data_IF_131474340484
#
_entry.id   IF_131474340484
#
_cell.length_a   1.000
_cell.length_b   1.000
_cell.length_c   1.000
_cell.angle_alpha   90.00
_cell.angle_beta   90.00
_cell.angle_gamma   90.00
#
_symmetry.space_group_name_H-M   'P 1'
#
loop_
_entity.id
_entity.type
_entity.pdbx_description
1 polymer ?
#
# COMPACT_ATOMS: atom_id res chain seq x y z
N UNK A 1 33.22 -38.34 -0.06
CA UNK A 1 33.34 -39.00 0.89
C UNK A 1 33.32 -38.76 2.21
N UNK A 2 33.69 -37.07 2.75
CA UNK A 2 33.23 -36.68 3.54
C UNK A 2 31.73 -36.31 4.60
N UNK A 3 31.17 -36.31 3.04
CA UNK A 3 29.74 -35.85 3.25
C UNK A 3 28.65 -36.75 3.34
N UNK A 4 29.28 -38.00 2.79
CA UNK A 4 28.41 -39.11 3.47
C UNK A 4 28.97 -39.58 5.01
N UNK A 5 29.91 -39.53 5.10
CA UNK A 5 30.47 -39.62 6.40
C UNK A 5 29.61 -39.01 7.61
N UNK A 6 29.30 -37.78 7.30
CA UNK A 6 28.91 -36.34 7.92
C UNK A 6 27.35 -36.83 7.65
N UNK A 7 26.76 -37.25 7.34
CA UNK A 7 25.24 -37.63 6.99
C UNK A 7 24.82 -38.98 7.83
N UNK A 8 25.73 -40.17 7.76
CA UNK A 8 25.65 -41.49 8.06
C UNK A 8 25.88 -41.47 9.51
N UNK A 9 26.92 -40.84 10.00
CA UNK A 9 27.72 -40.93 11.35
C UNK A 9 27.16 -39.76 12.13
N UNK A 10 26.92 -40.00 13.36
CA UNK A 10 26.47 -38.85 14.40
C UNK A 10 27.75 -38.42 15.01
N UNK A 11 29.14 -39.03 15.05
CA UNK A 11 30.49 -38.70 15.43
C UNK A 11 31.23 -37.46 14.80
N UNK A 12 30.49 -37.72 13.36
CA UNK A 12 30.83 -36.74 12.20
C UNK A 12 30.30 -35.34 12.41
N UNK A 13 29.40 -35.76 12.49
CA UNK A 13 28.39 -34.46 12.94
C UNK A 13 28.74 -33.55 13.92
N UNK A 14 29.18 -34.49 15.41
CA UNK A 14 29.37 -33.68 16.65
C UNK A 14 30.68 -33.03 16.47
N UNK A 15 31.43 -33.73 15.62
CA UNK A 15 33.04 -33.01 15.61
C UNK A 15 32.91 -32.10 14.60
N UNK A 16 32.22 -31.77 13.72
CA UNK A 16 32.18 -30.70 12.81
C UNK A 16 31.08 -29.00 13.24
N UNK A 17 30.09 -29.84 14.27
CA UNK A 17 29.39 -29.26 14.96
C UNK A 17 30.67 -28.38 15.94
N UNK A 18 31.25 -29.24 17.08
CA UNK A 18 32.73 -28.85 17.46
C UNK A 18 33.91 -27.70 17.16
N UNK A 19 33.60 -28.31 15.82
CA UNK A 19 34.85 -27.29 15.16
C UNK A 19 34.17 -25.94 14.39
N UNK A 20 33.18 -25.82 14.69
CA UNK A 20 32.51 -24.78 13.82
C UNK A 20 32.05 -23.88 14.98
N UNK A 21 31.50 -24.49 16.30
CA UNK A 21 31.65 -23.61 17.51
C UNK A 21 32.77 -23.14 18.27
N UNK A 22 34.03 -24.25 17.59
CA UNK A 22 35.79 -23.47 18.09
C UNK A 22 35.83 -22.30 17.31
N UNK A 23 35.13 -22.43 16.10
CA UNK A 23 35.60 -21.28 15.07
C UNK A 23 34.95 -19.94 15.30
N UNK A 24 33.75 -20.28 15.48
CA UNK A 24 32.82 -19.01 15.61
C UNK A 24 33.45 -18.72 16.83
N UNK A 25 33.65 -19.15 18.15
CA UNK A 25 34.11 -18.73 19.02
C UNK A 25 35.74 -17.95 19.02
N UNK A 26 36.65 -18.49 18.37
CA UNK A 26 38.08 -18.11 18.20
C UNK A 26 37.93 -16.80 17.45
N UNK A 27 36.88 -16.72 16.25
CA UNK A 27 37.00 -15.19 15.62
C UNK A 27 36.52 -14.03 16.52
N UNK A 28 35.18 -14.72 17.35
CA UNK A 28 34.90 -13.29 17.96
C UNK A 28 35.59 -12.92 18.72
N UNK A 29 37.02 -13.75 19.56
CA UNK A 29 37.41 -13.74 20.48
C UNK A 29 38.71 -13.25 20.22
N UNK A 30 39.18 -13.02 18.65
CA UNK A 30 40.39 -13.34 18.33
C UNK A 30 41.15 -11.79 18.75
N UNK A 31 40.84 -10.93 19.22
CA UNK A 31 41.42 -9.74 19.69
C UNK A 31 41.55 -9.38 20.76
N UNK A 32 41.25 -10.16 21.83
CA UNK A 32 41.34 -10.59 23.04
C UNK A 32 42.32 -11.43 23.64
N UNK A 33 42.37 -12.36 22.32
CA UNK A 33 43.66 -13.86 22.77
C UNK A 33 44.84 -13.79 22.28
N UNK A 34 45.93 -14.05 22.76
CA UNK A 34 47.31 -13.76 22.61
C UNK A 34 47.36 -14.46 21.49
N UNK A 35 48.27 -14.48 20.37
CA UNK A 35 48.83 -14.56 19.22
C UNK A 35 48.97 -16.26 19.21
N UNK A 36 49.80 -16.67 20.32
CA UNK A 36 49.79 -18.36 20.54
C UNK A 36 48.44 -18.95 20.99
N UNK A 37 47.58 -18.62 21.93
CA UNK A 37 46.63 -18.92 21.98
C UNK A 37 45.44 -19.10 20.74
N UNK A 38 45.86 -18.08 19.93
CA UNK A 38 45.25 -18.44 18.69
C UNK A 38 45.83 -19.41 17.21
N UNK A 39 46.88 -19.38 17.69
CA UNK A 39 47.87 -20.17 16.70
C UNK A 39 47.00 -21.68 17.05
N UNK A 40 47.67 -22.10 18.38
CA UNK A 40 47.42 -22.87 19.08
C UNK A 40 45.94 -23.57 19.20
N UNK A 41 45.03 -22.98 18.91
CA UNK A 41 43.34 -23.02 18.62
C UNK A 41 42.73 -23.46 17.15
N UNK A 42 43.79 -22.51 15.96
CA UNK A 42 43.51 -22.56 14.99
C UNK A 42 44.28 -24.65 14.34
N UNK A 43 45.39 -24.42 14.97
CA UNK A 43 46.01 -25.72 14.89
C UNK A 43 44.86 -26.93 15.38
N UNK A 44 44.70 -26.85 16.53
CA UNK A 44 43.32 -28.15 17.07
C UNK A 44 41.99 -27.99 16.08
N UNK A 45 42.30 -27.32 15.15
CA UNK A 45 40.39 -27.21 14.84
C UNK A 45 41.12 -28.06 13.39
N UNK A 46 42.41 -27.37 12.93
CA UNK A 46 42.65 -27.91 11.61
C UNK A 46 43.01 -29.35 11.71
N UNK A 47 43.44 -29.60 13.15
CA UNK A 47 44.06 -31.42 12.67
C UNK A 47 42.81 -31.84 13.21
N UNK A 48 41.36 -31.31 13.53
CA UNK A 48 40.20 -32.47 13.65
C UNK A 48 39.00 -32.21 12.35
N UNK A 49 39.94 -31.19 11.47
CA UNK A 49 39.16 -31.18 10.47
C UNK A 49 39.83 -32.21 9.64
N UNK A 50 41.16 -32.28 9.22
CA UNK A 50 42.05 -32.84 8.87
C UNK A 50 41.46 -34.68 9.20
N UNK A 51 41.56 -34.90 10.37
CA UNK A 51 41.23 -36.34 10.46
C UNK A 51 39.55 -36.75 10.53
N UNK A 52 38.79 -35.51 10.24
CA UNK A 52 37.03 -35.67 9.73
C UNK A 52 37.33 -36.13 7.81
N UNK A 53 38.20 -35.43 7.15
CA UNK A 53 38.51 -35.75 5.88
C UNK A 53 39.65 -36.76 5.50
N UNK A 54 40.06 -37.17 5.99
CA UNK A 54 40.98 -38.67 6.57
C UNK A 54 40.40 -39.96 6.83
N UNK A 55 38.93 -39.57 7.34
CA UNK A 55 38.14 -40.87 7.75
C UNK A 55 38.41 -41.70 8.83
N UNK A 56 39.37 -41.09 9.70
CA UNK A 56 40.47 -41.63 10.34
C UNK A 56 39.44 -42.28 11.50
N UNK A 57 39.88 -43.60 12.25
CA UNK A 57 39.55 -44.41 12.96
C UNK A 57 38.88 -43.94 14.50
N UNK A 58 37.32 -44.27 14.59
CA UNK A 58 36.92 -43.99 15.89
C UNK A 58 37.61 -43.28 17.13
N UNK A 59 38.81 -44.02 17.58
CA UNK A 59 39.84 -43.71 18.72
C UNK A 59 40.31 -42.14 18.16
N UNK A 60 41.08 -42.03 17.33
CA UNK A 60 41.78 -40.98 16.78
C UNK A 60 40.77 -39.58 16.15
N UNK A 61 39.72 -39.99 16.46
CA UNK A 61 38.30 -38.82 16.05
C UNK A 61 38.16 -38.58 17.53
N UNK A 62 37.83 -39.34 18.51
CA UNK A 62 37.35 -38.93 19.82
C UNK A 62 38.59 -38.34 20.51
N UNK A 63 40.13 -38.97 20.28
CA UNK A 63 41.13 -37.90 20.73
C UNK A 63 41.12 -36.48 20.55
N UNK A 64 41.18 -36.20 19.03
CA UNK A 64 41.19 -34.71 18.65
C UNK A 64 40.04 -33.98 19.00
N UNK A 65 38.68 -34.63 18.72
CA UNK A 65 37.69 -33.87 19.53
C UNK A 65 37.77 -33.42 21.62
N UNK A 66 38.70 -34.58 21.87
CA UNK A 66 39.35 -34.00 23.35
C UNK A 66 39.88 -33.16 23.61
N UNK A 67 41.36 -33.27 22.53
CA UNK A 67 42.30 -32.37 22.08
C UNK A 67 41.54 -30.86 22.27
N UNK A 68 40.45 -30.56 21.04
CA UNK A 68 40.13 -29.47 20.95
C UNK A 68 39.68 -29.09 22.07
N UNK A 69 38.73 -29.74 23.18
CA UNK A 69 37.88 -29.33 23.81
C UNK A 69 38.71 -29.15 24.98
N UNK A 70 40.17 -29.49 25.02
CA UNK A 70 40.82 -29.14 26.10
C UNK A 70 41.37 -27.77 25.91
N UNK A 71 42.00 -27.46 24.61
CA UNK A 71 42.61 -26.51 23.87
C UNK A 71 41.09 -24.81 24.09
N UNK A 72 40.13 -25.41 24.18
CA UNK A 72 39.28 -24.48 23.79
C UNK A 72 38.34 -24.12 24.95
N UNK A 73 38.81 -24.98 26.74
CA UNK A 73 38.23 -24.92 27.59
C UNK A 73 39.13 -23.95 28.50
N UNK A 74 40.46 -24.05 27.76
CA UNK A 74 41.21 -23.60 28.49
C UNK A 74 41.66 -21.78 27.79
N UNK A 75 41.45 -21.55 26.46
CA UNK A 75 41.83 -20.35 25.82
C UNK A 75 40.33 -19.34 25.73
N UNK A 76 39.13 -19.98 25.76
CA UNK A 76 37.99 -19.75 25.30
C UNK A 76 37.34 -19.03 26.42
N UNK A 77 36.43 -18.15 26.10
CA UNK A 77 35.22 -17.72 27.20
C UNK A 77 34.12 -17.96 26.92
N UNK A 78 33.46 -18.74 27.66
CA UNK A 78 32.53 -19.46 26.89
C UNK A 78 31.20 -18.07 27.02
N UNK A 79 30.17 -17.67 26.06
CA UNK A 79 29.36 -16.78 26.36
C UNK A 79 28.51 -17.03 27.56
N UNK A 80 28.37 -15.77 28.24
CA UNK A 80 27.32 -15.82 29.56
C UNK A 80 26.27 -16.11 29.39
N UNK A 81 25.09 -15.65 28.32
CA UNK A 81 23.86 -15.92 27.87
C UNK A 81 24.06 -16.72 26.33
N UNK A 82 24.28 -17.83 25.55
CA UNK A 82 24.65 -18.34 24.58
C UNK A 82 23.55 -18.17 23.33
N UNK A 83 22.02 -18.46 24.29
CA UNK A 83 21.01 -18.76 23.71
C UNK A 83 20.36 -17.75 23.15
N UNK A 84 20.42 -16.23 24.49
CA UNK A 84 20.20 -14.79 23.85
C UNK A 84 20.74 -14.15 22.92
N UNK A 85 22.20 -14.71 23.00
CA UNK A 85 23.10 -14.06 21.69
C UNK A 85 22.75 -14.62 20.49
N UNK A 86 22.45 -15.81 20.44
CA UNK A 86 21.83 -16.89 19.28
C UNK A 86 20.71 -16.03 18.88
N UNK A 87 19.56 -15.75 19.47
CA UNK A 87 18.39 -15.24 19.30
C UNK A 87 18.78 -13.66 18.50
N UNK A 88 19.65 -12.96 19.37
CA UNK A 88 19.44 -11.41 18.55
C UNK A 88 20.48 -11.87 17.42
N UNK A 89 21.21 -12.03 17.27
CA UNK A 89 22.09 -12.67 16.18
C UNK A 89 21.07 -12.88 14.87
N UNK A 90 20.21 -13.83 15.07
CA UNK A 90 18.89 -14.62 14.13
C UNK A 90 18.23 -13.55 13.86
N UNK A 91 17.56 -12.47 15.27
CA UNK A 91 16.85 -11.40 14.85
C UNK A 91 17.16 -10.40 13.71
N UNK A 92 18.60 -9.80 14.26
CA UNK A 92 19.42 -9.13 13.24
C UNK A 92 19.29 -9.44 12.11
N UNK A 93 19.77 -11.26 11.85
CA UNK A 93 20.39 -11.11 10.18
C UNK A 93 18.98 -10.96 9.37
N UNK A 94 17.61 -12.16 10.25
CA UNK A 94 16.64 -11.60 9.96
C UNK A 94 15.80 -10.33 9.77
N UNK A 95 15.99 -9.14 10.76
CA UNK A 95 15.89 -7.47 10.05
C UNK A 95 16.29 -7.18 9.35
N UNK A 96 18.08 -7.35 8.76
CA UNK A 96 18.80 -7.46 7.88
C UNK A 96 18.38 -7.50 6.51
N UNK A 97 17.68 -9.08 6.24
CA UNK A 97 17.11 -9.50 5.12
C UNK A 97 16.09 -8.94 5.13
N UNK A 98 14.95 -8.51 5.58
CA UNK A 98 14.05 -7.94 5.86
C UNK A 98 13.92 -6.73 4.82
N UNK A 99 14.94 -5.39 5.99
CA UNK A 99 15.18 -4.69 5.50
C UNK A 99 16.17 -4.50 3.94
N UNK A 100 16.81 -4.93 3.61
CA UNK A 100 17.26 -5.23 2.21
C UNK A 100 16.39 -5.73 1.58
N UNK A 101 15.76 -6.79 1.22
CA UNK A 101 14.20 -7.26 0.34
C UNK A 101 13.33 -5.64 0.05
N UNK A 102 12.87 -4.80 1.33
CA UNK A 102 11.99 -3.74 1.19
C UNK A 102 12.55 -2.64 0.83
N UNK A 103 14.36 -2.59 0.87
CA UNK A 103 14.81 -1.02 -0.09
C UNK A 103 14.99 -1.44 -1.27
N UNK A 104 15.35 -2.87 -2.14
CA UNK A 104 16.27 -2.95 -2.98
C UNK A 104 14.86 -3.50 -4.39
N UNK A 105 14.11 -4.45 -3.46
CA UNK A 105 13.07 -5.54 -4.67
C UNK A 105 12.00 -5.00 -4.23
N UNK A 106 11.32 -4.91 -3.21
CA UNK A 106 9.61 -4.71 -3.03
C UNK A 106 9.52 -3.92 -1.49
N UNK A 107 9.02 -2.83 -2.03
CA UNK A 107 8.55 -1.77 -1.17
C UNK A 107 6.51 -1.65 -0.71
N UNK A 108 6.13 -2.26 0.53
CA UNK A 108 5.03 -2.23 0.33
C UNK A 108 4.24 -0.86 0.42
N UNK A 109 2.73 -0.92 -0.03
CA UNK A 109 2.58 0.64 -0.15
C UNK A 109 1.04 0.20 -0.12
N UNK A 110 0.03 1.45 0.60
CA UNK A 110 -0.98 1.43 0.51
C UNK A 110 -1.84 2.25 -0.51
N UNK A 111 -2.76 2.32 -0.91
CA UNK A 111 -3.58 3.05 -2.57
C UNK A 111 -4.71 3.82 -1.24
N UNK A 112 -4.12 5.07 -1.26
CA UNK A 112 -5.70 5.98 -0.45
C UNK A 112 -6.69 6.59 -0.94
N UNK A 113 -6.46 6.56 -2.59
CA UNK A 113 -7.60 7.33 -3.69
C UNK A 113 -7.92 6.37 -4.27
N UNK A 114 -9.34 6.82 -4.75
CA UNK A 114 -9.83 6.00 -6.13
C UNK A 114 -9.13 6.16 -7.79
N UNK A 115 -8.84 6.95 -7.72
CA UNK A 115 -7.91 7.32 -9.00
C UNK A 115 -7.58 6.70 -9.44
N UNK A 116 -7.67 5.30 -9.66
CA UNK A 116 -7.05 3.98 -10.22
C UNK A 116 -8.09 2.82 -10.41
N UNK A 117 -9.73 3.50 -9.76
CA UNK A 117 -10.32 2.68 -10.03
C UNK A 117 -11.04 2.15 -11.83
N UNK A 118 -11.58 1.01 -12.18
CA UNK A 118 -12.08 0.14 -11.14
C UNK A 118 -10.38 -0.94 -11.12
N UNK A 119 -9.22 -0.94 -11.51
CA UNK A 119 -7.96 -1.68 -11.80
C UNK A 119 -7.67 -1.58 -10.04
N UNK A 120 -7.43 -0.30 -9.24
CA UNK A 120 -6.97 -0.79 -8.30
C UNK A 120 -8.10 0.22 -7.55
N UNK A 121 -8.30 -0.44 -6.13
CA UNK A 121 -9.15 0.09 -5.24
C UNK A 121 -8.65 1.55 -4.29
N UNK A 122 -8.97 2.43 -3.90
CA UNK A 122 -8.69 3.69 -2.58
C UNK A 122 -9.23 2.85 -1.51
N UNK A 123 -9.46 3.61 -0.24
CA UNK A 123 -9.86 4.20 0.57
C UNK A 123 -11.67 4.49 0.18
N UNK A 124 -12.57 3.65 0.58
CA UNK A 124 -14.05 3.97 0.45
C UNK A 124 -14.85 3.81 1.77
N UNK A 125 -15.17 5.47 1.92
CA UNK A 125 -16.51 5.33 3.19
C UNK A 125 -17.94 5.30 2.56
N UNK A 126 -18.97 5.08 3.32
CA UNK A 126 -20.40 4.96 3.01
C UNK A 126 -21.02 4.90 3.70
N UNK A 127 -22.34 5.20 3.77
CA UNK A 127 -23.22 5.32 4.60
C UNK A 127 -23.70 3.62 4.66
N UNK A 128 -24.24 2.73 5.97
CA UNK A 128 -24.78 2.04 6.42
C UNK A 128 -26.20 2.19 5.96
N UNK A 129 -26.74 1.13 5.16
CA UNK A 129 -27.81 1.03 5.24
C UNK A 129 -28.61 0.99 6.46
N UNK A 130 -29.69 1.29 6.45
CA UNK A 130 -30.81 1.02 7.97
C UNK A 130 -31.15 -0.07 8.14
N UNK A 131 -31.00 -1.17 7.58
CA UNK A 131 -31.30 -2.48 7.70
C UNK A 131 -30.16 -3.29 7.87
N UNK A 132 -28.63 -2.89 7.46
CA UNK A 132 -27.25 -3.38 7.50
C UNK A 132 -27.13 -3.21 8.93
N UNK A 133 -26.70 -4.42 10.20
CA UNK A 133 -26.30 -4.44 11.46
C UNK A 133 -24.71 -4.27 11.62
N UNK A 134 -23.81 -3.50 11.96
CA UNK A 134 -22.36 -4.10 11.93
C UNK A 134 -22.06 -5.18 12.64
N UNK A 135 -21.59 -6.24 12.10
CA UNK A 135 -21.04 -6.91 12.42
C UNK A 135 -20.23 -6.97 14.17
N UNK A 136 -19.99 -8.03 14.90
CA UNK A 136 -19.65 -7.80 16.36
C UNK A 136 -18.69 -8.56 16.98
N UNK A 137 -17.29 -8.80 17.55
CA UNK A 137 -16.80 -9.63 18.18
C UNK A 137 -16.07 -10.25 16.87
N UNK A 138 -16.01 -11.59 16.54
CA UNK A 138 -14.82 -12.33 16.31
C UNK A 138 -15.27 -11.78 14.46
N UNK A 139 -16.81 -12.00 14.31
CA UNK A 139 -17.22 -11.59 13.05
C UNK A 139 -16.51 -10.08 12.43
N UNK A 140 -16.36 -8.95 13.01
CA UNK A 140 -16.05 -7.64 13.10
C UNK A 140 -14.39 -7.97 13.30
N UNK A 141 -13.68 -8.60 13.72
CA UNK A 141 -12.20 -8.94 13.62
C UNK A 141 -12.00 -9.72 12.10
N UNK A 142 -12.59 -10.14 11.89
CA UNK A 142 -12.32 -11.39 10.01
C UNK A 142 -12.60 -10.08 9.10
N UNK A 143 -13.69 -9.55 9.19
CA UNK A 143 -13.76 -8.10 8.56
C UNK A 143 -12.81 -6.90 8.23
N UNK A 144 -12.16 -7.05 9.13
CA UNK A 144 -11.31 -5.92 9.64
C UNK A 144 -9.88 -6.08 9.50
N UNK A 145 -9.89 -7.37 9.51
CA UNK A 145 -8.73 -8.04 9.04
C UNK A 145 -7.89 -9.19 8.08
N UNK A 146 -9.30 -9.41 6.80
CA UNK A 146 -9.24 -10.42 6.18
C UNK A 146 -9.97 -9.41 4.96
N UNK A 147 -11.02 -8.84 5.15
CA UNK A 147 -11.57 -8.26 4.23
C UNK A 147 -11.63 -6.24 4.23
N UNK A 148 -10.26 -5.97 4.91
CA UNK A 148 -10.20 -4.64 5.12
C UNK A 148 -11.23 -3.93 5.51
N UNK A 149 -12.45 -4.28 5.69
CA UNK A 149 -13.21 -3.99 6.38
C UNK A 149 -14.00 -2.96 7.42
N UNK A 150 -14.28 -1.79 8.07
CA UNK A 150 -14.44 -1.35 8.99
C UNK A 150 -15.42 -0.61 9.32
N UNK A 151 -16.23 -0.69 10.57
CA UNK A 151 -17.57 -0.18 10.67
C UNK A 151 -17.66 1.04 11.85
N UNK A 152 -17.90 2.09 11.94
CA UNK A 152 -17.81 3.11 12.78
C UNK A 152 -19.39 3.36 13.14
N UNK A 153 -19.79 3.32 14.77
CA UNK A 153 -21.57 3.62 14.79
C UNK A 153 -21.11 4.41 15.93
N UNK A 154 -22.08 5.32 15.74
CA UNK A 154 -21.81 6.25 17.13
C UNK A 154 -23.67 6.61 16.99
N UNK A 155 -23.83 6.42 18.58
CA UNK A 155 -25.40 7.05 18.64
C UNK A 155 -25.72 7.96 19.80
N UNK A 156 -26.57 8.98 19.37
CA UNK A 156 -26.36 9.79 20.48
C UNK A 156 -27.14 9.44 22.28
N UNK A 157 -26.82 9.90 23.17
CA UNK A 157 -27.27 8.85 24.19
C UNK A 157 -28.46 10.19 24.98
N UNK A 158 -27.97 11.10 24.14
CA UNK A 158 -28.83 12.70 25.43
C UNK A 158 -29.31 13.39 24.07
N UNK A 159 -29.69 15.06 24.38
CA UNK A 159 -29.72 15.78 23.77
C UNK A 159 -28.44 16.69 23.12
N UNK A 160 -27.37 16.02 22.27
CA UNK A 160 -25.90 16.65 21.49
C UNK A 160 -25.58 17.67 21.09
N UNK A 161 -25.60 18.24 20.81
CA UNK A 161 -24.73 19.65 19.83
C UNK A 161 -23.40 19.36 19.48
N UNK A 162 -23.46 18.78 18.74
CA UNK A 162 -21.76 18.72 17.89
C UNK A 162 -20.92 20.19 18.04
N UNK A 163 -20.07 20.46 18.48
CA UNK A 163 -18.94 21.59 18.42
C UNK A 163 -17.93 21.53 18.27
N UNK A 164 -17.26 20.38 18.06
CA UNK A 164 -15.95 20.29 17.47
C UNK A 164 -15.55 19.00 17.21
N UNK A 165 -14.80 19.18 15.94
CA UNK A 165 -14.14 17.58 15.38
C UNK A 165 -12.60 17.92 15.45
N UNK A 166 -12.41 17.38 16.42
CA UNK A 166 -10.33 17.49 16.33
C UNK A 166 -9.61 16.36 15.17
N UNK A 167 -8.62 16.78 14.96
CA UNK A 167 -7.86 16.12 13.79
C UNK A 167 -7.76 14.78 14.36
N UNK A 168 -7.45 14.16 13.51
CA UNK A 168 -7.07 12.47 14.01
C UNK A 168 -5.85 12.75 14.84
N UNK A 169 -5.63 11.56 15.97
CA UNK A 169 -4.42 11.57 16.81
C UNK A 169 -4.16 10.28 16.97
N UNK A 170 -2.67 9.75 16.96
CA UNK A 170 -2.03 8.59 17.14
C UNK A 170 -2.30 8.06 18.09
N UNK A 171 -2.70 7.18 18.83
CA UNK A 171 -3.12 6.66 20.20
C UNK A 171 -2.32 5.44 20.21
N UNK A 172 -1.42 5.22 21.07
CA UNK A 172 -0.37 3.97 20.53
C UNK A 172 0.16 4.48 19.36
N UNK A 173 1.79 3.52 19.25
CA UNK A 173 2.37 3.67 17.98
C UNK A 173 1.34 3.52 16.54
N UNK A 174 0.15 2.57 16.78
CA UNK A 174 -0.67 1.97 15.79
C UNK A 174 -1.83 2.23 15.46
N UNK A 175 -2.71 2.93 16.65
CA UNK A 175 -3.83 3.11 16.32
C UNK A 175 -4.27 4.77 16.25
N UNK A 176 -4.79 4.96 15.21
CA UNK A 176 -5.52 6.46 14.87
C UNK A 176 -6.64 6.70 15.26
N UNK A 177 -6.94 7.37 16.21
CA UNK A 177 -8.63 7.70 16.94
C UNK A 177 -8.56 9.04 16.67
N UNK A 178 -9.72 9.59 16.47
CA UNK A 178 -10.58 10.99 15.96
C UNK A 178 -11.52 11.27 17.19
N UNK A 179 -11.81 12.67 17.79
CA UNK A 179 -12.36 13.17 19.04
C UNK A 179 -13.76 13.89 18.35
N UNK A 180 -14.72 13.30 18.78
CA UNK A 180 -15.84 14.48 18.59
C UNK A 180 -16.07 14.66 19.40
N UNK A 181 -16.61 16.34 19.96
CA UNK A 181 -16.76 16.97 20.87
C UNK A 181 -18.16 17.37 20.78
N UNK A 182 -18.73 17.05 21.88
CA UNK A 182 -20.63 17.54 22.05
C UNK A 182 -20.66 18.20 23.01
N UNK A 183 -21.97 19.26 23.06
CA UNK A 183 -22.26 19.58 24.09
C UNK A 183 -23.60 18.98 24.76
N UNK A 184 -23.69 18.76 25.85
CA UNK A 184 -25.33 18.31 26.46
C UNK A 184 -25.96 19.18 26.73
N UNK A 185 -27.20 19.49 25.60
CA UNK A 185 -27.94 20.51 25.67
C UNK A 185 -28.71 20.65 27.15
N UNK A 186 -29.03 19.39 27.90
CA UNK A 186 -29.60 19.32 29.01
C UNK A 186 -28.82 19.60 30.18
N UNK A 187 -27.69 19.46 30.38
CA UNK A 187 -26.78 19.52 31.74
C UNK A 187 -25.83 20.06 31.41
N UNK A 188 -25.54 20.60 30.17
CA UNK A 188 -24.69 21.87 29.37
C UNK A 188 -23.17 21.27 29.58
N UNK A 189 -23.02 20.21 29.76
CA UNK A 189 -21.46 19.54 30.18
C UNK A 189 -21.22 19.03 28.58
N UNK A 190 -19.95 19.17 28.36
CA UNK A 190 -19.09 18.96 27.34
C UNK A 190 -18.66 17.23 27.07
N UNK A 191 -19.13 16.42 26.21
CA UNK A 191 -19.47 15.14 25.94
C UNK A 191 -17.72 15.19 25.10
N UNK A 192 -17.02 13.97 25.34
CA UNK A 192 -15.93 13.49 24.21
C UNK A 192 -16.51 12.32 23.71
N UNK A 193 -16.32 12.10 22.69
CA UNK A 193 -16.50 10.45 21.64
C UNK A 193 -15.57 10.08 20.96
N UNK A 194 -14.46 8.71 21.35
CA UNK A 194 -13.51 8.97 20.48
C UNK A 194 -13.71 8.00 19.04
N UNK A 195 -13.77 8.12 18.07
CA UNK A 195 -14.76 7.22 17.25
C UNK A 195 -12.90 7.08 16.04
N UNK A 196 -12.54 5.53 15.53
CA UNK A 196 -11.78 4.41 14.67
C UNK A 196 -12.50 3.62 13.86
N UNK A 197 -12.21 3.85 13.05
CA UNK A 197 -10.86 4.41 12.19
C UNK A 197 -11.54 5.96 12.01
N UNK A 198 -10.74 6.50 12.19
CA UNK A 198 -10.47 8.59 12.43
C UNK A 198 -11.07 8.68 10.41
N UNK A 199 -12.39 9.12 10.57
CA UNK A 199 -12.23 9.62 9.34
C UNK A 199 -12.11 10.91 8.09
N UNK A 200 -12.02 10.56 7.26
CA UNK A 200 -11.50 12.19 6.52
C UNK A 200 -12.09 13.20 6.36
N UNK A 201 -11.19 13.79 7.18
CA UNK A 201 -12.21 15.43 7.23
C UNK A 201 -12.04 16.29 6.18
N UNK A 202 -12.02 15.65 4.77
CA UNK A 202 -12.01 16.74 3.78
C UNK A 202 -10.77 17.47 3.39
N UNK A 203 -9.78 17.27 4.93
CA UNK A 203 -8.27 17.62 4.34
C UNK A 203 -7.99 16.25 4.69
N UNK A 204 -7.26 15.83 3.10
CA UNK A 204 -6.67 14.89 2.84
C UNK A 204 -5.53 15.32 3.61
N UNK A 205 -4.91 14.32 4.33
CA UNK A 205 -3.67 14.05 4.85
C UNK A 205 -2.54 14.33 3.27
N UNK A 206 -2.61 14.15 2.40
CA UNK A 206 -1.94 14.29 1.24
C UNK A 206 -2.41 15.60 0.59
N UNK A 207 -3.09 16.25 0.98
CA UNK A 207 -3.37 17.78 0.29
C UNK A 207 -4.16 17.59 -0.82
N UNK A 208 -4.60 16.77 -1.28
CA UNK A 208 -5.46 16.49 -2.55
C UNK A 208 -6.69 15.98 -2.45
N UNK A 209 -8.13 16.50 -2.35
CA UNK A 209 -9.00 16.10 -2.43
C UNK A 209 -9.32 14.72 -3.28
N UNK A 210 -9.69 13.48 -2.38
CA UNK A 210 -9.94 12.64 -2.89
C UNK A 210 -11.61 12.97 -3.56
N UNK A 211 -11.37 11.98 -4.27
CA UNK A 211 -13.12 12.26 -5.33
C UNK A 211 -14.06 11.52 -4.58
N UNK A 212 -13.67 10.95 -3.13
CA UNK A 212 -15.15 10.13 -2.09
C UNK A 212 -15.17 11.85 -1.52
N UNK A 213 -16.17 12.65 -1.81
CA UNK A 213 -16.55 13.57 -0.97
C UNK A 213 -17.40 13.51 0.26
N UNK A 214 -17.52 12.42 0.87
CA UNK A 214 -17.68 12.40 2.11
C UNK A 214 -17.15 12.91 3.13
N UNK A 215 -17.07 14.20 2.91
CA UNK A 215 -16.61 14.57 4.11
C UNK A 215 -17.38 14.50 5.59
N UNK A 216 -16.32 14.13 6.49
CA UNK A 216 -17.15 13.81 8.16
C UNK A 216 -18.23 14.99 8.15
N UNK A 217 -18.20 16.04 7.78
CA UNK A 217 -19.13 17.31 8.01
C UNK A 217 -20.22 16.26 7.48
N UNK A 218 -19.93 16.01 5.97
CA UNK A 218 -21.56 15.13 5.37
C UNK A 218 -22.53 13.93 5.98
N UNK A 219 -21.40 13.10 7.10
CA UNK A 219 -22.06 11.96 7.69
C UNK A 219 -22.20 12.44 9.26
N UNK A 220 -21.84 13.36 9.42
CA UNK A 220 -22.04 13.85 11.12
C UNK A 220 -23.24 15.25 10.83
N UNK A 221 -23.94 15.68 9.46
CA UNK A 221 -25.04 16.36 9.50
C UNK A 221 -26.19 15.52 9.75
N UNK A 222 -27.10 15.65 10.38
CA UNK A 222 -28.29 14.83 10.36
C UNK A 222 -29.34 15.08 8.59
N UNK A 223 -30.37 14.56 8.90
CA UNK A 223 -31.24 14.84 7.96
C UNK A 223 -31.89 16.37 7.85
N UNK A 224 -31.74 17.24 8.62
CA UNK A 224 -32.19 18.59 8.77
C UNK A 224 -30.84 19.65 8.73
N UNK A 225 -29.80 19.16 8.36
CA UNK A 225 -28.75 19.76 8.12
C UNK A 225 -28.41 20.66 9.91
N UNK A 226 -28.83 19.95 10.59
CA UNK A 226 -28.36 20.49 12.14
C UNK A 226 -27.22 19.71 12.38
N UNK A 227 -26.39 20.62 13.51
CA UNK A 227 -25.34 19.27 14.74
C UNK A 227 -25.86 19.00 15.84
N UNK A 228 -27.01 19.02 16.01
CA UNK A 228 -28.01 18.55 17.02
C UNK A 228 -28.82 17.12 16.87
N UNK A 229 -28.18 16.51 17.63
CA UNK A 229 -28.68 14.64 17.69
C UNK A 229 -29.86 14.54 19.10
N UNK A 230 -30.75 13.99 18.85
CA UNK A 230 -31.41 13.86 20.11
C UNK A 230 -31.06 11.79 20.63
N UNK A 231 -31.66 11.43 21.75
CA UNK A 231 -31.15 10.56 22.04
C UNK A 231 -31.29 9.39 21.84
N UNK A 232 -31.02 8.32 21.19
CA UNK A 232 -30.98 7.17 20.41
C UNK A 232 -30.78 7.47 18.94
N UNK A 233 -30.56 8.66 18.59
CA UNK A 233 -30.26 9.24 17.14
C UNK A 233 -29.16 8.44 16.93
N UNK A 234 -28.52 8.08 15.18
CA UNK A 234 -27.26 7.70 15.29
C UNK A 234 -26.59 9.03 14.47
N UNK A 235 -25.84 9.58 15.22
CA UNK A 235 -24.57 10.50 14.94
C UNK A 235 -23.78 9.74 13.66
N UNK A 236 -23.02 9.09 13.26
CA UNK A 236 -22.56 8.22 12.67
C UNK A 236 -23.12 6.61 12.56
N UNK A 237 -23.48 6.42 10.82
CA UNK A 237 -23.15 4.91 10.76
C UNK A 237 -22.76 4.44 9.67
N UNK A 238 -21.74 4.28 9.91
CA UNK A 238 -20.89 3.85 8.42
C UNK A 238 -20.00 3.00 8.60
N UNK A 239 -19.89 2.46 7.21
CA UNK A 239 -18.60 1.38 6.28
C UNK A 239 -17.91 1.98 6.07
N UNK A 240 -16.13 1.39 6.03
CA UNK A 240 -14.96 2.15 5.93
C UNK A 240 -14.28 0.93 5.15
N UNK A 241 -14.37 0.64 3.92
CA UNK A 241 -13.32 0.24 3.24
C UNK A 241 -11.94 0.35 2.80
N UNK A 242 -11.14 -0.20 3.18
CA UNK A 242 -9.83 0.23 3.12
C UNK A 242 -9.31 -0.16 1.39
N UNK A 243 -8.03 0.52 1.47
CA UNK A 243 -7.69 0.28 -0.31
C UNK A 243 -6.84 -0.54 -0.06
N UNK A 244 -7.01 -1.48 -1.59
CA UNK A 244 -5.46 -2.06 -1.86
C UNK A 244 -4.23 -2.04 -1.15
N UNK A 245 -3.41 -2.85 -0.46
CA UNK A 245 -2.27 -2.79 -0.18
C UNK A 245 -1.41 -3.46 -1.04
N UNK A 246 -0.23 -2.98 -1.72
CA UNK A 246 0.57 -4.22 -3.02
C UNK A 246 2.17 -3.51 -2.58
N UNK A 247 2.54 -4.92 -3.00
CA UNK A 247 3.86 -4.85 -2.80
C UNK A 247 4.76 -4.45 -4.33
N UNK A 248 5.45 -2.83 -4.57
CA UNK A 248 6.04 -2.30 -5.42
C UNK A 248 7.31 -2.82 -5.47
N UNK A 249 7.06 -3.35 -7.19
CA UNK A 249 8.65 -4.12 -7.83
C UNK A 249 9.71 -2.64 -7.99
N UNK A 250 10.53 -2.53 -7.37
CA UNK A 250 11.84 -1.60 -7.02
C UNK A 250 12.92 -2.07 -7.96
N UNK A 251 12.77 -3.15 -8.59
CA UNK A 251 13.83 -4.07 -9.23
C UNK A 251 14.04 -4.20 -10.98
N UNK A 252 12.88 -4.41 -11.44
CA UNK A 252 12.62 -4.61 -12.98
C UNK A 252 12.84 -3.42 -13.54
N UNK A 253 12.78 -1.80 -13.27
CA UNK A 253 13.42 -0.87 -14.07
C UNK A 253 14.83 -0.56 -13.93
N UNK A 254 15.36 -1.20 -13.41
CA UNK A 254 17.31 -1.28 -13.13
C UNK A 254 17.60 -2.05 -14.35
N UNK A 255 16.83 -2.45 -14.85
CA UNK A 255 16.68 -3.53 -16.15
C UNK A 255 16.82 -3.18 -17.35
N UNK A 256 15.25 -2.62 -17.48
CA UNK A 256 14.22 -2.37 -18.71
C UNK A 256 13.80 -1.03 -17.96
N UNK A 257 13.40 -0.54 -19.73
CA UNK A 257 12.29 0.69 -19.21
C UNK A 257 10.70 -0.10 -19.04
N UNK A 258 10.19 0.84 -18.79
CA UNK A 258 8.85 0.82 -18.10
C UNK A 258 7.97 0.49 -19.50
N UNK A 259 6.93 -0.36 -19.85
CA UNK A 259 6.54 -0.83 -21.06
C UNK A 259 4.68 0.03 -20.68
N UNK A 260 4.13 0.20 -22.18
CA UNK A 260 3.15 0.83 -22.31
C UNK A 260 2.16 -0.20 -21.17
N UNK A 261 0.66 0.26 -20.92
CA UNK A 261 0.10 -0.47 -19.63
C UNK A 261 0.37 -0.64 -18.27
N UNK A 262 1.67 -0.89 -18.27
CA UNK A 262 2.10 -0.74 -16.59
C UNK A 262 1.02 0.01 -15.70
N UNK A 263 1.53 -0.82 -14.51
CA UNK A 263 0.64 0.48 -13.54
C UNK A 263 1.99 0.74 -12.90
N UNK A 264 2.50 2.22 -12.68
CA UNK A 264 4.02 2.65 -12.42
C UNK A 264 3.35 3.26 -11.01
N UNK A 265 4.39 3.49 -9.98
CA UNK A 265 4.64 4.24 -8.56
C UNK A 265 5.81 5.06 -8.90
N UNK A 266 5.78 6.80 -9.19
CA UNK A 266 6.43 7.30 -9.33
C UNK A 266 6.62 8.59 -8.00
N UNK A 267 8.02 9.45 -7.70
CA UNK A 267 7.55 10.70 -6.85
C UNK A 267 7.25 11.72 -8.07
N UNK A 268 6.54 12.70 -6.76
CA UNK A 268 6.11 13.71 -7.53
C UNK A 268 6.68 15.12 -7.29
N UNK A 269 8.26 14.94 -6.94
CA UNK A 269 9.20 15.69 -7.38
C UNK A 269 9.51 16.52 -8.52
N UNK A 270 9.81 17.82 -8.68
CA UNK A 270 9.56 18.36 -9.86
C UNK A 270 9.15 18.34 -11.00
N UNK A 271 7.69 17.98 -10.10
CA UNK A 271 6.37 18.11 -11.38
C UNK A 271 5.63 19.63 -10.60
N UNK A 272 5.60 20.04 -11.46
CA UNK A 272 4.48 21.54 -11.28
C UNK A 272 3.45 21.21 -11.49
N UNK A 273 1.98 22.11 -10.23
CA UNK A 273 1.48 22.16 -10.45
C UNK A 273 0.33 20.79 -9.31
N UNK A 274 1.20 20.09 -8.65
CA UNK A 274 1.18 18.89 -7.77
C UNK A 274 1.53 19.16 -6.58
N UNK A 275 1.83 18.43 -5.84
CA UNK A 275 2.29 18.54 -3.91
C UNK A 275 3.52 17.54 -4.41
N UNK A 276 4.62 18.15 -3.98
CA UNK A 276 5.70 17.23 -4.12
C UNK A 276 6.00 16.39 -3.20
N UNK A 277 7.09 15.40 -3.16
CA UNK A 277 7.38 14.11 -2.08
C UNK A 277 6.49 13.72 -1.53
N UNK A 278 5.52 13.40 -2.54
CA UNK A 278 4.44 12.42 -2.47
C UNK A 278 4.83 10.87 -3.47
N UNK A 279 4.16 10.01 -3.46
CA UNK A 279 4.34 9.07 -4.45
C UNK A 279 2.48 8.78 -5.02
N UNK A 280 3.00 8.80 -5.95
CA UNK A 280 1.31 8.31 -7.22
C UNK A 280 1.60 7.22 -7.49
N UNK A 281 0.23 6.44 -8.05
CA UNK A 281 -0.08 5.36 -8.88
C UNK A 281 -0.71 5.98 -9.99
N UNK A 282 0.11 5.62 -11.31
CA UNK A 282 -1.05 5.46 -12.45
C UNK A 282 -0.35 4.38 -13.64
N UNK A 283 -1.69 4.45 -14.43
CA UNK A 283 -1.48 3.65 -15.70
C UNK A 283 -0.05 4.27 -16.49
N UNK A 284 0.65 3.74 -16.91
CA UNK A 284 1.77 4.46 -17.83
C UNK A 284 0.99 3.95 -19.76
N UNK A 285 0.60 4.75 -20.07
CA UNK A 285 -0.22 5.63 -21.20
C UNK A 285 0.56 5.85 -22.10
N UNK A 286 1.04 6.49 -22.39
CA UNK A 286 2.19 7.15 -23.50
C UNK A 286 3.89 6.64 -23.35
N UNK A 287 4.90 6.85 -24.14
CA UNK A 287 6.22 6.62 -24.07
C UNK A 287 6.87 7.62 -24.71
N UNK A 288 8.01 7.91 -24.24
CA UNK A 288 8.27 8.68 -25.11
C UNK A 288 8.34 9.47 -26.48
N UNK A 289 8.80 10.64 -27.18
CA UNK A 289 8.45 10.92 -28.56
C UNK A 289 7.45 10.24 -29.51
N UNK A 290 6.32 10.17 -28.51
CA UNK A 290 4.73 9.34 -29.12
C UNK A 290 4.09 10.63 -29.14
N UNK A 291 3.09 10.82 -30.16
CA UNK A 291 2.25 11.86 -30.01
C UNK A 291 0.72 10.90 -29.62
N UNK A 292 -0.23 11.44 -28.80
CA UNK A 292 -0.63 11.36 -27.99
C UNK A 292 -1.91 12.63 -28.41
N UNK A 293 -3.30 11.60 -28.76
CA UNK A 293 -4.73 12.65 -28.22
C UNK A 293 -5.66 11.88 -27.48
N UNK A 294 -6.35 12.71 -26.98
CA UNK A 294 -7.87 11.52 -26.43
C UNK A 294 -8.75 12.14 -27.05
N UNK A 295 -9.17 11.41 -27.81
CA UNK A 295 -10.39 11.70 -28.44
C UNK A 295 -11.77 11.89 -28.13
N UNK A 296 -12.81 12.59 -28.62
CA UNK A 296 -14.14 12.81 -28.14
C UNK A 296 -15.18 11.83 -27.69
N UNK A 297 -15.13 10.47 -27.93
CA UNK A 297 -14.99 8.97 -28.12
C UNK A 297 -14.25 8.46 -26.83
N UNK A 298 -13.82 9.00 -25.85
CA UNK A 298 -13.07 8.86 -24.78
C UNK A 298 -11.75 7.62 -24.76
N UNK A 299 -11.15 7.50 -26.00
CA UNK A 299 -9.80 6.61 -26.30
C UNK A 299 -8.56 7.02 -26.77
N UNK A 300 -7.50 6.77 -26.50
CA UNK A 300 -6.51 7.16 -26.69
C UNK A 300 -6.11 6.55 -27.94
N UNK A 301 -5.46 7.80 -28.54
CA UNK A 301 -4.76 7.46 -29.92
C UNK A 301 -3.03 8.08 -29.90
N UNK A 302 -2.45 6.61 -30.31
CA UNK A 302 -1.07 7.45 -30.13
C UNK A 302 -0.61 6.79 -31.09
N UNK A 303 0.41 7.57 -31.80
CA UNK A 303 0.55 7.59 -33.51
C UNK A 303 -0.25 7.76 -34.10
N UNK A 304 -1.45 7.88 -34.40
CA UNK A 304 -2.52 7.66 -34.96
C UNK A 304 -3.59 6.27 -35.00
N UNK A 305 -3.24 5.49 -34.08
CA UNK A 305 -3.63 4.14 -33.81
C UNK A 305 -4.13 4.61 -32.21
N UNK A 306 -5.94 3.92 -32.51
CA UNK A 306 -6.97 4.10 -30.91
C UNK A 306 -6.36 2.69 -30.23
N UNK A 307 -6.68 2.97 -29.00
CA UNK A 307 -6.44 1.99 -27.94
C UNK A 307 -7.63 1.48 -27.37
N UNK A 308 -8.21 0.30 -27.38
CA UNK A 308 -9.07 0.15 -26.93
C UNK A 308 -9.17 -1.26 -25.88
N UNK A 309 -10.09 -2.05 -25.53
CA UNK A 309 -10.23 -3.04 -24.83
C UNK A 309 -9.58 -4.38 -25.21
N UNK A 310 -9.27 -4.34 -26.66
CA UNK A 310 -8.44 -5.47 -27.02
C UNK A 310 -6.93 -5.31 -26.79
N UNK A 311 -6.35 -4.05 -26.37
CA UNK A 311 -5.31 -4.18 -25.41
C UNK A 311 -5.58 -4.33 -24.60
N UNK A 312 -4.57 -5.97 -23.92
CA UNK A 312 -4.87 -6.26 -22.75
C UNK A 312 -4.72 -5.62 -21.85
N UNK A 313 -3.26 -4.45 -21.92
CA UNK A 313 -3.49 -3.46 -20.21
C UNK A 313 -4.15 -2.55 -19.80
N UNK A 314 -4.97 -2.59 -20.99
CA UNK A 314 -5.97 -1.65 -20.82
C UNK A 314 -7.70 -2.02 -20.91
N UNK A 315 -7.72 -3.26 -20.95
CA UNK A 315 -9.21 -3.93 -21.31
C UNK A 315 -9.87 -3.67 -19.66
N UNK A 316 -9.76 -3.74 -18.90
CA UNK A 316 -10.69 -2.94 -17.77
C UNK A 316 -10.86 -1.74 -17.76
N UNK A 317 -9.97 -0.58 -18.54
CA UNK A 317 -10.24 0.55 -18.88
C UNK A 317 -10.93 1.21 -19.84
N UNK A 318 -11.65 0.31 -20.98
CA UNK A 318 -12.45 0.44 -22.32
C UNK A 318 -13.19 -0.55 -21.84
N UNK A 319 -13.32 -1.33 -21.15
CA UNK A 319 -14.24 -2.54 -21.49
C UNK A 319 -15.88 -2.21 -21.05
N UNK A 320 -16.18 -0.88 -20.65
CA UNK A 320 -17.68 -0.57 -20.42
C UNK A 320 -17.98 0.09 -21.94
N UNK A 321 -19.00 -0.19 -22.25
CA UNK A 321 -19.53 0.57 -23.05
C UNK A 321 -20.29 2.17 -23.02
N UNK A 322 -19.65 3.09 -23.83
CA UNK A 322 -20.47 4.12 -23.46
C UNK A 322 -22.10 4.43 -23.51
N UNK A 323 -22.82 4.26 -22.75
CA UNK A 323 -24.41 3.69 -23.07
C UNK A 323 -24.92 2.81 -21.93
N UNK A 324 -24.22 1.87 -21.43
CA UNK A 324 -24.70 0.98 -20.49
C UNK A 324 -24.06 1.97 -19.20
N UNK A 325 -25.18 1.63 -18.43
CA UNK A 325 -25.37 1.98 -16.89
C UNK A 325 -25.08 0.74 -16.02
N UNK A 326 -23.89 0.63 -16.01
CA UNK A 326 -22.85 -0.36 -15.39
C UNK A 326 -22.95 0.29 -13.96
N UNK A 327 -23.86 -0.35 -13.04
CA UNK A 327 -24.13 -0.11 -11.83
C UNK A 327 -22.81 -0.52 -10.98
N UNK A 328 -21.63 0.55 -11.56
CA UNK A 328 -20.60 0.53 -10.80
C UNK A 328 -20.58 1.37 -9.23
N UNK A 329 -19.79 1.40 -8.16
CA UNK A 329 -20.08 2.47 -7.47
C UNK A 329 -20.32 3.85 -7.78
N UNK A 330 -20.39 4.73 -6.99
CA UNK A 330 -21.31 6.18 -7.21
C UNK A 330 -19.74 7.19 -7.86
N UNK A 331 -18.49 6.18 -7.36
CA UNK A 331 -17.26 6.54 -8.04
C UNK A 331 -16.61 6.72 -8.73
N UNK A 332 -17.71 5.51 -9.75
CA UNK A 332 -16.80 4.89 -10.72
C UNK A 332 -17.48 4.86 -12.53
N UNK A 333 -18.17 5.50 -12.42
CA UNK A 333 -19.08 6.04 -13.91
C UNK A 333 -18.47 5.89 -15.49
N UNK A 334 -17.04 5.86 -15.13
CA UNK A 334 -16.25 6.11 -16.70
C UNK A 334 -15.24 5.10 -16.78
N UNK A 335 -15.49 4.50 -18.20
CA UNK A 335 -14.47 3.84 -18.79
C UNK A 335 -13.82 5.22 -19.40
N UNK A 336 -12.82 4.64 -19.99
CA UNK A 336 -11.75 5.53 -21.04
C UNK A 336 -11.25 6.50 -20.32
N UNK A 337 -10.17 7.75 -20.95
CA UNK A 337 -9.86 8.74 -21.04
C UNK A 337 -10.96 9.68 -21.51
N UNK A 338 -11.17 10.63 -20.60
CA UNK A 338 -11.91 11.95 -20.85
C UNK A 338 -10.86 13.12 -20.99
N UNK A 339 -11.36 14.16 -22.38
CA UNK A 339 -10.35 15.34 -22.56
C UNK A 339 -11.21 16.08 -22.41
N UNK A 340 -10.94 17.77 -21.73
CA UNK A 340 -11.05 18.71 -21.40
C UNK A 340 -13.05 18.94 -21.47
N UNK A 341 -13.16 19.10 -22.64
CA UNK A 341 -14.66 19.23 -23.87
C UNK A 341 -15.13 17.77 -23.32
N UNK A 342 -15.11 16.62 -22.88
CA UNK A 342 -16.09 15.74 -22.42
C UNK A 342 -16.23 15.67 -20.98
N UNK A 343 -14.78 16.43 -20.19
CA UNK A 343 -15.34 16.01 -18.87
C UNK A 343 -16.23 17.07 -18.48
N UNK A 344 -16.51 18.12 -19.14
CA UNK A 344 -17.66 19.39 -19.10
C UNK A 344 -18.73 18.75 -18.86
N UNK A 345 -19.26 18.19 -20.09
CA UNK A 345 -20.59 17.03 -20.52
C UNK A 345 -20.96 16.16 -19.25
N UNK A 346 -19.87 15.57 -19.15
CA UNK A 346 -20.13 14.33 -17.93
C UNK A 346 -20.35 15.05 -16.29
N UNK A 347 -19.70 16.18 -16.26
CA UNK A 347 -19.80 17.14 -14.94
C UNK A 347 -21.56 17.41 -15.17
N UNK A 348 -21.87 17.88 -15.96
CA UNK A 348 -23.01 18.78 -16.40
C UNK A 348 -24.31 17.82 -16.04
N UNK A 349 -24.34 16.52 -16.89
CA UNK A 349 -24.87 15.80 -17.11
C UNK A 349 -25.22 15.19 -15.09
N UNK A 350 -23.65 15.06 -14.47
CA UNK A 350 -24.04 14.94 -13.54
C UNK A 350 -24.91 15.79 -12.46
N UNK A 351 -24.33 17.23 -12.67
CA UNK A 351 -25.01 18.05 -11.73
C UNK A 351 -26.81 17.95 -12.11
N UNK A 352 -26.93 17.75 -13.37
CA UNK A 352 -28.24 17.72 -13.80
C UNK A 352 -29.24 16.46 -13.30
N UNK A 353 -28.54 15.42 -13.15
CA UNK A 353 -28.44 13.88 -12.44
C UNK A 353 -29.02 14.50 -10.84
N UNK A 354 -28.63 14.90 -10.22
CA UNK A 354 -28.39 15.35 -8.92
C UNK A 354 -29.28 16.21 -8.09
N UNK A 355 -29.82 17.15 -9.20
CA UNK A 355 -30.64 18.50 -9.28
C UNK A 355 -31.74 17.62 -9.38
N UNK A 356 -31.98 16.81 -10.17
CA UNK A 356 -33.60 16.08 -10.58
C UNK A 356 -33.75 15.03 -9.42
N UNK A 357 -33.09 14.37 -8.83
CA UNK A 357 -32.74 13.73 -7.20
C UNK A 357 -33.09 14.96 -6.24
N UNK A 358 -32.71 15.56 -6.27
CA UNK A 358 -32.77 16.55 -4.87
C UNK A 358 -34.09 17.70 -5.19
N UNK A 359 -34.70 17.71 -6.29
CA UNK A 359 -35.52 18.70 -6.55
C UNK A 359 -34.90 20.10 -6.35
N UNK A 360 -34.22 20.45 -6.82
CA UNK A 360 -32.91 21.66 -6.78
C UNK A 360 -32.54 22.39 -8.04
N UNK A 361 -32.54 23.82 -8.16
CA UNK A 361 -31.68 24.14 -9.35
C UNK A 361 -30.40 23.48 -9.47
N UNK A 362 -30.09 23.19 -10.83
CA UNK A 362 -28.94 22.59 -11.43
C UNK A 362 -27.54 23.84 -10.85
N UNK A 363 -28.08 25.05 -10.93
CA UNK A 363 -26.92 25.72 -10.62
C UNK A 363 -26.37 26.30 -8.95
N UNK A 364 -26.93 25.17 -8.25
CA UNK A 364 -27.29 25.74 -6.56
C UNK A 364 -25.89 24.19 -6.21
N UNK A 365 -25.86 23.60 -7.28
CA UNK A 365 -25.18 22.34 -7.45
C UNK A 365 -23.71 22.36 -7.44
N UNK A 366 -22.84 22.47 -6.48
CA UNK A 366 -21.11 23.09 -6.40
C UNK A 366 -20.28 21.59 -6.12
N UNK A 367 -20.08 20.83 -7.59
CA UNK A 367 -19.10 20.06 -7.35
C UNK A 367 -17.57 20.41 -6.87
N UNK A 368 -17.34 19.87 -5.53
CA UNK A 368 -15.83 20.04 -5.24
C UNK A 368 -14.82 19.78 -6.29
N UNK A 369 -14.88 19.07 -7.33
CA UNK A 369 -14.16 18.34 -8.22
C UNK A 369 -14.15 19.32 -9.01
N UNK A 370 -13.01 20.46 -9.22
CA UNK A 370 -13.05 21.84 -10.10
C UNK A 370 -11.57 21.77 -10.54
N UNK A 371 -10.95 20.07 -10.67
CA UNK A 371 -10.04 20.15 -11.44
C UNK A 371 -10.10 20.58 -12.81
N UNK A 372 -9.36 21.71 -13.35
CA UNK A 372 -9.38 21.84 -14.85
C UNK A 372 -8.30 21.20 -15.23
N UNK A 373 -8.94 19.97 -16.27
CA UNK A 373 -7.65 19.40 -17.19
C UNK A 373 -6.96 19.84 -17.82
N UNK A 374 -5.55 19.61 -18.01
CA UNK A 374 -4.52 20.49 -18.24
C UNK A 374 -4.71 21.01 -19.82
N UNK A 375 -4.44 21.83 -20.40
CA UNK A 375 -4.92 22.42 -21.39
C UNK A 375 -3.72 21.86 -22.73
N UNK A 376 -3.68 20.82 -22.24
CA UNK A 376 -2.73 20.04 -23.27
C UNK A 376 -3.68 18.83 -23.99
N UNK A 377 -5.21 18.84 -23.01
CA UNK A 377 -5.76 17.68 -23.63
C UNK A 377 -7.41 18.69 -23.71
N UNK A 378 -7.59 19.45 -24.64
CA UNK A 378 -9.13 20.65 -24.46
C UNK A 378 -10.28 19.48 -24.98
N UNK A 379 -9.55 18.91 -26.64
CA UNK A 379 -11.28 18.41 -27.02
C UNK A 379 -9.98 17.03 -27.86
N UNK A 380 -11.02 16.16 -28.64
CA UNK A 380 -10.59 15.25 -29.61
C UNK A 380 -9.69 15.66 -30.80
N UNK A 381 -9.19 16.62 -30.79
CA UNK A 381 -8.24 17.44 -31.78
C UNK A 381 -7.01 17.33 -31.66
N UNK A 382 -6.60 18.18 -30.19
CA UNK A 382 -5.80 18.36 -29.82
C UNK A 382 -4.59 17.11 -29.56
N UNK A 383 -3.23 17.20 -30.01
CA UNK A 383 -2.15 16.37 -29.84
C UNK A 383 -1.02 16.86 -28.88
N UNK A 384 -0.70 15.61 -28.32
CA UNK A 384 0.44 16.35 -27.54
C UNK A 384 1.60 15.03 -27.26
N UNK A 385 3.17 16.00 -27.68
CA UNK A 385 4.03 14.89 -28.17
C UNK A 385 4.83 15.01 -26.57
N UNK A 386 5.13 13.77 -26.59
CA UNK A 386 5.80 13.64 -25.62
C UNK A 386 7.22 13.90 -25.46
N UNK A 387 7.83 14.57 -24.87
CA UNK A 387 9.34 14.97 -24.74
C UNK A 387 10.05 13.53 -24.69
N UNK A 388 11.49 13.38 -25.39
CA UNK A 388 12.40 12.24 -24.59
C UNK A 388 12.29 12.68 -23.27
N UNK A 389 12.58 10.79 -22.91
CA UNK A 389 12.89 10.32 -21.28
C UNK A 389 11.59 11.06 -20.77
N UNK A 390 10.64 11.28 -20.93
CA UNK A 390 9.28 11.42 -19.86
C UNK A 390 8.37 10.85 -20.80
N UNK A 391 6.84 10.29 -19.86
CA UNK A 391 5.89 9.45 -19.88
C UNK A 391 4.57 10.36 -19.58
N UNK A 392 3.73 9.83 -20.35
CA UNK A 392 1.83 10.23 -19.98
C UNK A 392 1.89 8.91 -18.71
N UNK A 393 1.13 9.31 -17.90
CA UNK A 393 0.59 8.61 -17.07
C UNK A 393 -0.64 8.86 -16.63
N UNK A 394 -1.93 8.09 -17.00
CA UNK A 394 -3.18 8.49 -16.60
C UNK A 394 -3.65 7.55 -15.67
N UNK A 395 -4.83 8.21 -14.85
CA UNK A 395 -5.52 7.37 -14.15
C UNK A 395 -6.51 6.40 -14.73
N UNK A 396 -6.61 5.45 -14.12
CA UNK A 396 -7.42 4.18 -14.59
C UNK A 396 -9.54 4.99 -14.64
N UNK A 397 -9.58 5.59 -13.23
CA UNK A 397 -10.68 6.39 -13.08
C UNK A 397 -10.71 7.99 -13.46
N UNK A 398 -10.92 8.16 -14.57
CA UNK A 398 -10.36 9.19 -15.27
C UNK A 398 -11.22 10.58 -14.95
N UNK A 399 -12.46 10.78 -14.68
CA UNK A 399 -12.83 11.63 -13.95
C UNK A 399 -12.74 12.10 -12.52
N UNK A 400 -12.14 11.46 -11.78
CA UNK A 400 -11.43 11.28 -10.45
C UNK A 400 -9.69 11.06 -10.48
N UNK A 401 -9.41 11.44 -11.07
CA UNK A 401 -7.86 11.52 -11.32
C UNK A 401 -6.96 13.07 -11.42
N UNK A 402 -6.56 13.29 -10.55
CA UNK A 402 -5.43 14.13 -10.98
C UNK A 402 -3.81 13.75 -11.88
N UNK A 403 -4.19 13.89 -12.69
CA UNK A 403 -2.36 13.01 -13.43
C UNK A 403 -2.02 13.77 -14.77
N UNK A 404 -1.37 13.44 -15.63
CA UNK A 404 -0.46 13.87 -17.13
C UNK A 404 -1.40 14.57 -17.98
N UNK A 405 -2.76 15.02 -17.76
CA UNK A 405 -3.74 15.24 -18.62
C UNK A 405 -3.67 16.58 -17.43
N UNK A 406 -3.58 17.09 -16.66
CA UNK A 406 -3.21 18.30 -15.53
C UNK A 406 -2.10 18.90 -15.48
N UNK A 407 -1.11 17.85 -15.14
CA UNK A 407 0.33 18.01 -14.89
C UNK A 407 1.17 18.23 -15.90
N UNK A 408 1.16 17.43 -17.20
CA UNK A 408 1.48 17.25 -18.28
C UNK A 408 2.48 15.87 -18.19
N UNK A 409 3.85 15.97 -18.74
CA UNK A 409 4.19 14.59 -19.16
C UNK A 409 5.35 14.71 -17.53
N UNK A 410 5.52 13.20 -17.13
CA UNK A 410 5.86 12.90 -16.21
C UNK A 410 7.86 12.51 -16.14
N UNK A 411 8.92 12.81 -15.96
CA UNK A 411 10.23 12.77 -16.19
C UNK A 411 10.12 11.45 -15.60
N UNK A 412 11.08 10.40 -16.53
CA UNK A 412 11.30 9.03 -16.41
C UNK A 412 12.02 9.02 -15.05
N UNK A 413 12.98 9.67 -14.82
CA UNK A 413 13.80 9.78 -13.25
C UNK A 413 12.98 9.70 -11.99
N UNK A 414 11.58 9.86 -12.38
CA UNK A 414 10.82 9.71 -11.17
C UNK A 414 9.69 8.50 -10.67
N UNK A 415 10.52 7.56 -11.77
CA UNK A 415 9.69 6.70 -11.57
C UNK A 415 10.22 5.51 -10.76
N UNK A 416 9.23 5.36 -9.84
CA UNK A 416 10.30 4.27 -8.60
C UNK A 416 10.08 2.96 -8.64
N UNK A 417 8.95 2.47 -9.06
CA UNK A 417 8.79 0.98 -9.45
C UNK A 417 7.49 0.49 -10.27
N UNK A 418 6.79 -0.63 -9.93
CA UNK A 418 5.88 -0.84 -10.67
C UNK A 418 5.23 -1.60 -9.77
N UNK A 419 4.06 -1.51 -9.90
CA UNK A 419 2.77 -2.39 -8.83
C UNK A 419 2.79 -3.70 -9.54
N UNK A 420 3.20 -4.57 -8.66
CA UNK A 420 3.71 -6.09 -8.46
C UNK A 420 2.61 -7.34 -8.34
N UNK A 421 2.06 -6.91 -7.02
CA UNK A 421 1.16 -7.71 -6.14
C UNK A 421 0.01 -7.27 -5.02
N UNK A 422 -0.96 -7.82 -5.01
CA UNK A 422 -1.94 -7.14 -4.06
C UNK A 422 -1.65 -8.34 -3.31
N UNK A 423 -1.68 -7.98 -1.93
CA UNK A 423 -1.24 -8.30 -0.92
C UNK A 423 -2.31 -8.77 -0.03
N UNK A 424 -3.17 -7.42 0.60
CA UNK A 424 -4.03 -7.66 1.14
C UNK A 424 -5.18 -6.42 0.51
N UNK A 425 -6.72 -6.15 0.70
CA UNK A 425 -7.19 -7.29 1.63
C UNK A 425 -6.79 -8.39 0.78
N UNK A 426 -7.35 -9.77 1.35
CA UNK A 426 -6.94 -11.45 1.24
C UNK A 426 -8.41 -11.70 0.56
N UNK A 427 -10.05 -11.32 1.12
CA UNK A 427 -10.81 -11.63 1.15
C UNK A 427 -11.19 -10.63 -0.21
N UNK A 428 -12.04 -10.86 -0.78
CA UNK A 428 -13.27 -9.46 -1.67
C UNK A 428 -14.24 -9.24 -1.11
N UNK A 429 -14.69 -7.60 -0.85
CA UNK A 429 -15.48 -6.82 0.01
C UNK A 429 -16.63 -7.07 -0.48
N UNK A 430 -17.42 -7.88 -0.06
CA UNK A 430 -18.94 -8.53 -0.14
C UNK A 430 -19.71 -7.21 -0.81
N UNK A 431 -20.07 -6.12 -0.31
CA UNK A 431 -20.89 -5.32 -0.29
C UNK A 431 -21.26 -4.46 -1.18
N UNK A 432 -20.46 -4.19 -2.35
CA UNK A 432 -20.51 -3.42 -3.74
C UNK A 432 -19.59 -3.95 -4.48
N UNK A 433 -19.59 -5.77 -4.88
CA UNK A 433 -19.08 -5.99 -6.09
C UNK A 433 -17.37 -5.96 -6.02
N UNK A 434 -16.93 -5.13 -5.43
CA UNK A 434 -15.20 -5.39 -5.20
C UNK A 434 -15.15 -7.29 -5.46
N UNK A 435 -14.72 -7.63 -7.06
CA UNK A 435 -13.37 -8.82 -6.75
C UNK A 435 -12.78 -9.10 -5.90
N UNK A 436 -12.54 -10.37 -5.34
CA UNK A 436 -11.03 -10.35 -4.57
C UNK A 436 -9.53 -10.18 -5.57
N UNK A 437 -9.13 -8.97 -5.51
CA UNK A 437 -7.91 -8.88 -6.30
C UNK A 437 -6.45 -9.45 -5.84
N UNK A 438 -6.48 -10.20 -4.63
CA UNK A 438 -5.58 -11.06 -3.68
C UNK A 438 -4.70 -11.56 -4.71
N UNK A 439 -3.40 -11.13 -5.25
CA UNK A 439 -2.55 -12.05 -6.50
C UNK A 439 -1.70 -10.69 -7.00
N UNK A 440 -1.62 -11.41 -8.23
CA UNK A 440 -0.22 -9.94 -9.25
C UNK A 440 -1.46 -9.52 -10.02
N UNK A 441 -0.73 -8.15 -9.04
CA UNK A 441 -1.51 -7.01 -10.35
C UNK A 441 -1.16 -7.04 -11.71
N UNK A 442 -2.27 -7.27 -12.35
CA UNK A 442 -2.62 -7.20 -13.65
C UNK A 442 -0.92 -6.80 -14.98
N UNK A 443 -1.39 -7.60 -15.29
CA UNK A 443 -0.21 -8.12 -16.54
C UNK A 443 -0.48 -7.83 -17.70
#
# INVERSE_FOLDING_TARGET
>A
MYFFRWLLFARFRMAAELCHQASKLLNHQRDQLSPGAVSELQEAIENLRLLMRSGSDRKKLKEGVAKLEQTGSRKLTPYRNPGFRENVEVMLFAVAIAMSIRTFFFQPMGIPTGSMQPTLYGITEGNLDQAESAPTGVGAWIQHYLAGVSHCNLVSEGNWQLISIKAPRKKFRFFHKQQLIFQDLDTKNTIERDISPPMNTGKSMLGHGSASSNTLSEFVLNSHNKYIYKPGENIIKMRRESGDHLLVDRFTYNFRKPNRGEIIVFETKTIDGINQDLFYIKRLAGLPNETVKIGDDRHLVINGKRLDATNHPFELVYSFDVGEEVTLPQDSHFSGHVNQKVYQQVLNERRMAVARQNGVDPSQIRFIYGGTISPNFMDGSQEFVIPPNRYLALGDNTVSSKDSRDWGSLPGQNIFGKAAFIYWPFLGQTARSRPNRFGWAFQ
#
